data_IF_303519006459
#
_entry.id   IF_303519006459
#
_cell.length_a   1.000
_cell.length_b   1.000
_cell.length_c   1.000
_cell.angle_alpha   90.00
_cell.angle_beta   90.00
_cell.angle_gamma   90.00
#
_symmetry.space_group_name_H-M   'P 1'
#
loop_
_entity.id
_entity.type
_entity.pdbx_description
1 polymer ?
#
# COMPACT_ATOMS: atom_id res chain seq x y z
N UNK A 1 6.28 -15.29 -16.93
CA UNK A 1 5.01 -14.73 -16.58
C UNK A 1 4.30 -15.35 -15.55
N UNK A 2 4.54 -16.34 -15.14
CA UNK A 2 4.27 -16.83 -13.51
C UNK A 2 4.51 -16.59 -12.86
N UNK A 3 5.98 -16.41 -12.17
CA UNK A 3 6.12 -15.13 -11.20
C UNK A 3 5.80 -14.29 -10.95
N UNK A 4 5.84 -13.21 -12.53
CA UNK A 4 5.02 -11.86 -12.21
C UNK A 4 4.23 -11.91 -11.58
N UNK A 5 3.01 -12.75 -12.11
CA UNK A 5 1.20 -13.17 -11.04
C UNK A 5 1.70 -13.52 -9.57
N UNK A 6 2.35 -14.59 -9.55
CA UNK A 6 2.14 -14.54 -8.36
C UNK A 6 2.87 -13.59 -6.91
N UNK A 7 3.82 -12.97 -8.24
CA UNK A 7 4.49 -11.32 -6.49
C UNK A 7 3.19 -10.22 -7.01
N UNK A 8 2.70 -10.11 -8.34
CA UNK A 8 1.71 -9.18 -7.87
C UNK A 8 0.33 -9.73 -7.27
N UNK A 9 -0.22 -10.99 -6.88
CA UNK A 9 -1.10 -11.27 -5.92
C UNK A 9 -0.83 -11.08 -4.64
N UNK A 10 0.37 -12.03 -4.15
CA UNK A 10 1.06 -11.90 -2.92
C UNK A 10 1.39 -9.68 -2.49
N UNK A 11 1.64 -9.19 -3.63
CA UNK A 11 1.66 -7.44 -2.97
C UNK A 11 0.65 -7.18 -2.91
N UNK A 12 -0.50 -7.68 -3.55
CA UNK A 12 -2.14 -7.02 -3.41
C UNK A 12 -2.30 -8.12 -1.78
N UNK A 13 -2.32 -8.85 -1.64
CA UNK A 13 -2.17 -9.61 0.06
C UNK A 13 -1.56 -8.35 0.77
N UNK A 14 -0.68 -8.67 0.89
CA UNK A 14 0.66 -7.26 1.51
C UNK A 14 -0.08 -5.91 1.89
N UNK A 15 -0.93 -5.33 0.89
CA UNK A 15 -1.35 -4.23 1.06
C UNK A 15 -2.61 -4.20 1.63
N UNK A 16 -3.74 -5.42 1.68
CA UNK A 16 -4.96 -5.32 2.26
C UNK A 16 -4.40 -5.93 3.78
N UNK A 17 -3.88 -6.69 3.82
CA UNK A 17 -3.50 -7.07 5.38
C UNK A 17 -2.24 -5.55 6.44
N UNK A 18 -1.61 -4.70 5.52
CA UNK A 18 -0.81 -3.87 6.62
C UNK A 18 -1.73 -2.56 6.36
N UNK A 19 -3.28 -2.54 5.26
CA UNK A 19 -4.29 -1.53 5.73
C UNK A 19 -5.43 -1.65 7.08
N UNK A 20 -5.49 -3.36 7.15
CA UNK A 20 -6.19 -4.40 8.07
C UNK A 20 -4.98 -3.64 9.06
N UNK A 21 -3.84 -4.27 9.45
CA UNK A 21 -3.05 -3.90 10.40
C UNK A 21 -2.89 -2.59 11.11
N UNK A 22 -2.92 -1.25 9.84
CA UNK A 22 -2.87 -0.11 10.33
C UNK A 22 -3.97 0.56 11.34
N UNK A 23 -4.96 -0.20 10.82
CA UNK A 23 -6.82 0.28 11.68
C UNK A 23 -6.54 -0.52 13.11
N UNK A 24 -6.21 -2.04 13.20
CA UNK A 24 -6.05 -2.34 14.08
C UNK A 24 -5.26 -1.89 15.32
N UNK A 25 -4.04 -1.30 15.03
CA UNK A 25 -2.72 -0.72 15.64
C UNK A 25 -3.79 0.66 15.72
N UNK A 26 -4.21 1.72 15.08
CA UNK A 26 -5.02 2.57 15.24
C UNK A 26 -6.00 2.79 16.79
N UNK A 27 -7.08 1.42 16.54
CA UNK A 27 -7.70 1.12 17.04
C UNK A 27 -7.46 0.67 18.68
N UNK A 28 -5.92 -0.12 18.70
CA UNK A 28 -5.48 -0.30 20.14
C UNK A 28 -4.94 0.99 20.73
N UNK A 29 -4.29 1.58 20.22
CA UNK A 29 -3.91 2.90 20.39
C UNK A 29 -5.02 3.95 20.81
N UNK A 30 -6.40 4.03 20.38
CA UNK A 30 -7.32 4.24 21.26
C UNK A 30 -8.03 3.71 22.17
N UNK A 31 -7.82 2.72 22.81
CA UNK A 31 -7.89 2.22 23.70
C UNK A 31 -6.93 2.71 25.15
N UNK A 32 -5.70 3.08 24.78
CA UNK A 32 -5.27 3.45 25.90
C UNK A 32 -5.11 4.85 26.30
N UNK A 33 -4.85 4.71 27.95
CA UNK A 33 -4.63 6.29 28.09
C UNK A 33 -3.47 7.21 27.45
N UNK A 34 -3.84 8.59 27.52
CA UNK A 34 -2.71 9.70 26.52
C UNK A 34 -1.23 9.02 27.87
N UNK A 35 -0.56 8.84 26.70
CA UNK A 35 0.74 8.43 26.83
C UNK A 35 2.08 8.44 25.79
N UNK A 36 2.96 8.21 26.10
CA UNK A 36 4.51 8.21 25.47
C UNK A 36 3.56 6.96 24.41
N UNK A 37 3.26 5.72 25.06
CA UNK A 37 3.26 4.28 24.47
C UNK A 37 2.11 4.37 23.58
N UNK A 38 1.26 5.64 23.91
CA UNK A 38 -0.29 5.49 23.11
C UNK A 38 0.39 6.18 21.43
N UNK A 39 1.37 7.23 21.75
CA UNK A 39 2.19 8.05 20.40
C UNK A 39 2.68 7.55 19.55
N UNK A 40 3.45 6.67 20.56
CA UNK A 40 4.04 5.01 19.48
C UNK A 40 3.14 4.54 18.26
N UNK A 41 2.41 3.59 19.13
CA UNK A 41 1.29 2.78 18.36
C UNK A 41 0.28 3.70 17.03
N UNK A 42 0.34 4.83 17.77
CA UNK A 42 0.13 5.94 16.75
C UNK A 42 0.87 6.22 15.22
N UNK A 43 2.16 6.50 15.97
CA UNK A 43 2.95 6.62 14.83
C UNK A 43 3.43 5.37 14.15
N UNK A 44 2.64 4.02 14.39
CA UNK A 44 3.16 3.00 14.21
C UNK A 44 2.18 2.40 12.97
N UNK A 45 1.16 2.80 13.32
CA UNK A 45 0.07 2.60 12.55
C UNK A 45 -0.21 3.68 11.76
N UNK A 46 0.16 4.91 11.64
CA UNK A 46 0.42 6.24 10.69
C UNK A 46 1.35 5.50 9.50
N UNK A 47 2.95 5.06 10.35
CA UNK A 47 3.66 4.82 9.41
C UNK A 47 3.33 3.84 7.99
N UNK A 48 2.74 2.41 9.25
CA UNK A 48 2.15 0.86 8.09
C UNK A 48 1.28 1.79 7.13
N UNK A 49 -0.01 2.42 7.23
CA UNK A 49 -0.77 3.23 6.47
C UNK A 49 -0.32 4.00 5.36
N UNK A 50 1.15 5.00 5.94
CA UNK A 50 1.25 5.49 4.48
C UNK A 50 2.39 4.95 3.84
N UNK A 51 3.17 3.88 4.23
CA UNK A 51 3.72 2.99 3.01
C UNK A 51 2.85 2.41 2.53
N UNK A 52 1.55 1.79 2.47
CA UNK A 52 1.21 0.98 1.88
C UNK A 52 0.66 2.09 0.67
N UNK A 53 -0.08 3.13 1.14
CA UNK A 53 -0.56 3.96 0.76
C UNK A 53 0.04 4.53 -0.69
N UNK A 54 1.04 4.60 -0.38
CA UNK A 54 2.45 5.16 -0.70
C UNK A 54 2.68 4.08 -2.51
N UNK A 55 3.49 2.90 -1.63
CA UNK A 55 2.92 2.10 -2.47
C UNK A 55 1.65 1.25 -3.93
N UNK A 56 0.57 1.94 -3.09
CA UNK A 56 -0.77 1.79 -4.25
C UNK A 56 -0.23 3.23 -5.05
N UNK A 57 -0.08 4.27 -4.86
CA UNK A 57 0.24 5.22 -5.57
C UNK A 57 0.90 4.85 -6.58
N UNK A 58 2.73 4.59 -6.51
CA UNK A 58 3.40 4.22 -7.54
C UNK A 58 3.38 2.94 -7.75
N UNK A 59 2.38 2.39 -7.92
CA UNK A 59 2.17 0.67 -8.88
C UNK A 59 0.73 1.18 -9.70
N UNK A 60 0.13 2.39 -9.33
CA UNK A 60 -1.07 3.09 -10.22
C UNK A 60 -0.24 3.90 -11.46
N UNK A 61 0.83 4.56 -10.77
CA UNK A 61 1.13 5.45 -11.71
C UNK A 61 2.24 4.61 -12.82
N UNK A 62 2.77 3.40 -12.42
CA UNK A 62 3.70 2.50 -13.30
C UNK A 62 2.65 1.96 -14.66
N UNK A 63 1.96 1.65 -13.73
CA UNK A 63 0.40 0.61 -14.76
C UNK A 63 0.27 1.66 -15.70
N UNK A 64 -0.69 3.07 -14.85
CA UNK A 64 -0.88 3.75 -16.19
C UNK A 64 0.09 3.94 -17.30
N UNK A 65 1.44 4.38 -17.01
CA UNK A 65 2.54 4.75 -17.82
C UNK A 65 2.78 3.62 -18.92
N UNK A 66 2.79 2.31 -17.90
CA UNK A 66 3.23 1.16 -19.07
C UNK A 66 1.93 1.25 -20.53
N UNK A 67 0.71 1.17 -19.89
CA UNK A 67 -0.45 1.12 -20.19
C UNK A 67 -0.16 2.56 -21.74
N UNK A 68 -0.28 3.41 -21.08
CA UNK A 68 0.10 4.34 -22.34
C UNK A 68 1.13 4.32 -23.40
N UNK A 69 2.00 3.35 -23.13
CA UNK A 69 3.18 3.63 -23.82
C UNK A 69 3.01 1.98 -25.10
N UNK A 70 2.34 1.17 -24.67
CA UNK A 70 1.41 0.42 -25.16
C UNK A 70 0.26 0.95 -26.38
N UNK A 71 -0.41 1.54 -25.71
CA UNK A 71 -0.91 2.38 -26.90
C UNK A 71 -0.63 3.22 -27.57
N UNK A 72 0.59 4.00 -27.44
CA UNK A 72 1.33 5.07 -28.34
C UNK A 72 1.98 3.90 -29.66
N UNK A 73 2.79 3.00 -29.00
CA UNK A 73 3.92 1.87 -29.80
C UNK A 73 2.11 1.33 -31.06
N UNK A 74 0.90 1.05 -30.66
CA UNK A 74 -0.17 0.88 -31.64
C UNK A 74 -0.69 1.99 -32.53
N UNK A 75 -0.24 3.03 -32.13
CA UNK A 75 -0.83 4.33 -33.35
C UNK A 75 0.00 5.17 -33.84
N UNK A 76 1.71 4.28 -33.70
CA UNK A 76 2.40 4.63 -34.46
C UNK A 76 2.47 3.91 -35.58
N UNK A 77 2.04 3.58 -36.94
CA UNK A 77 2.31 3.10 -38.04
C UNK A 77 2.57 3.94 -39.26
#
# INVERSE_FOLDING_TARGET
MLLAKIEAGLYAIWKLLHIDAAYEAFVQGMALNPSAVQNRIYQDAWNLLFFVLFNIVVAARITGKTAARAIRSTLSW
#
